data_IF_690196888750
#
_entry.id   IF_690196888750
#
_cell.length_a   1.000
_cell.length_b   1.000
_cell.length_c   1.000
_cell.angle_alpha   90.00
_cell.angle_beta   90.00
_cell.angle_gamma   90.00
#
_symmetry.space_group_name_H-M   'P 1'
#
loop_
_entity.id
_entity.type
_entity.pdbx_description
1 polymer ?
#
# COMPACT_ATOMS: atom_id res chain seq x y z
N UNK A 1 27.83 -1.35 35.79
CA UNK A 1 26.23 -1.12 35.69
C UNK A 1 25.71 -0.78 34.72
N UNK A 2 25.62 -1.40 33.33
CA UNK A 2 25.14 -0.90 32.27
C UNK A 2 23.91 -0.38 32.01
N UNK A 3 23.69 1.34 31.66
CA UNK A 3 22.79 1.50 31.91
C UNK A 3 21.76 1.17 30.41
N UNK A 4 20.62 0.47 30.99
CA UNK A 4 19.62 0.29 30.26
C UNK A 4 18.88 1.35 29.73
N UNK A 5 19.14 1.80 27.94
CA UNK A 5 18.69 2.25 27.11
C UNK A 5 17.39 2.24 27.39
N UNK A 6 16.46 3.06 28.41
CA UNK A 6 14.81 3.46 28.51
C UNK A 6 14.48 3.54 26.87
N UNK A 7 14.19 3.00 25.79
CA UNK A 7 13.60 3.09 24.34
C UNK A 7 12.09 3.54 24.95
N UNK A 8 12.74 5.51 24.59
CA UNK A 8 11.90 6.33 24.94
C UNK A 8 10.77 6.02 23.59
N UNK A 9 9.75 5.40 24.51
CA UNK A 9 8.03 4.88 23.45
C UNK A 9 7.49 6.26 23.28
N UNK A 10 7.10 6.62 21.60
CA UNK A 10 6.81 7.26 21.44
C UNK A 10 5.18 7.69 21.91
N UNK A 11 5.32 8.48 22.22
CA UNK A 11 3.54 8.95 23.04
C UNK A 11 3.02 9.24 21.48
N UNK A 12 1.50 9.02 21.16
CA UNK A 12 0.79 9.95 20.33
C UNK A 12 0.17 10.98 20.87
N UNK A 13 -0.49 12.37 20.41
CA UNK A 13 -0.58 13.29 21.01
C UNK A 13 -2.41 13.04 21.34
N UNK A 14 -2.87 13.72 21.70
CA UNK A 14 -4.46 13.30 21.82
C UNK A 14 -5.96 13.23 20.96
N UNK A 15 -4.84 14.06 19.51
CA UNK A 15 -5.69 13.92 18.88
C UNK A 15 -5.53 12.91 18.15
N UNK A 16 -4.49 12.11 18.42
CA UNK A 16 -4.35 10.79 17.36
C UNK A 16 -4.80 9.48 18.22
N UNK A 17 -4.91 9.74 19.28
CA UNK A 17 -5.49 8.25 20.17
C UNK A 17 -6.69 8.97 21.42
N UNK A 18 -7.34 8.15 21.56
CA UNK A 18 -8.45 8.11 22.40
C UNK A 18 -7.86 7.26 23.84
N UNK A 19 -6.84 6.69 23.80
CA UNK A 19 -6.13 6.31 24.70
C UNK A 19 -5.66 7.68 25.87
N UNK A 20 -6.21 7.75 26.69
CA UNK A 20 -5.22 8.67 28.02
C UNK A 20 -3.96 9.08 28.33
N UNK A 21 -3.53 7.82 28.00
CA UNK A 21 -1.43 7.56 28.16
C UNK A 21 -1.29 7.87 26.82
N UNK A 22 -1.79 8.20 25.76
CA UNK A 22 -0.88 7.78 23.98
C UNK A 22 -0.18 6.87 23.70
N UNK A 23 -0.40 5.90 24.36
CA UNK A 23 -0.13 4.75 24.29
C UNK A 23 -1.06 3.45 23.52
N UNK A 24 -0.68 3.32 22.01
CA UNK A 24 -1.34 2.35 21.39
C UNK A 24 -0.93 0.74 21.75
N UNK A 25 -1.43 -0.44 21.77
CA UNK A 25 -1.11 -1.81 21.58
C UNK A 25 -0.50 -2.08 20.35
N UNK A 26 -0.55 -1.28 18.95
CA UNK A 26 -0.15 -1.88 18.20
C UNK A 26 -0.29 -0.77 17.25
N UNK A 27 0.86 -0.70 16.20
CA UNK A 27 1.33 0.62 14.86
C UNK A 27 1.36 -0.02 13.85
N UNK A 28 0.74 0.62 12.87
CA UNK A 28 1.13 -0.09 11.13
C UNK A 28 2.35 0.87 10.40
N UNK A 29 3.44 0.48 10.44
CA UNK A 29 4.76 0.77 10.16
C UNK A 29 4.17 1.16 8.63
N UNK A 30 4.09 2.49 7.99
CA UNK A 30 4.72 2.49 6.76
C UNK A 30 5.59 3.24 6.09
N UNK A 31 6.58 2.76 5.17
CA UNK A 31 7.68 3.59 4.49
C UNK A 31 7.25 4.81 3.56
N UNK A 32 7.47 5.89 3.80
CA UNK A 32 8.09 6.60 3.05
C UNK A 32 7.83 6.38 1.11
N UNK A 33 8.47 5.29 0.71
CA UNK A 33 8.80 4.94 -0.41
C UNK A 33 7.58 3.92 -1.10
N UNK A 34 7.22 3.26 -0.04
CA UNK A 34 5.97 2.59 -0.23
C UNK A 34 4.40 3.34 -0.55
N UNK A 35 4.87 4.30 0.37
CA UNK A 35 3.41 5.46 0.37
C UNK A 35 2.95 6.66 -1.24
N UNK A 36 4.55 6.75 -1.33
CA UNK A 36 4.75 7.62 -2.39
C UNK A 36 4.61 6.49 -3.55
N UNK A 37 4.51 4.78 -3.71
CA UNK A 37 4.76 4.42 -4.47
C UNK A 37 3.74 4.62 -5.96
N UNK A 38 3.83 4.36 -7.32
CA UNK A 38 2.39 4.34 -8.34
C UNK A 38 1.66 3.21 -7.80
N UNK A 39 1.94 2.20 -7.57
CA UNK A 39 1.34 0.98 -7.11
C UNK A 39 0.13 1.13 -5.84
N UNK A 40 0.53 2.31 -4.98
CA UNK A 40 -0.37 2.54 -3.97
C UNK A 40 -1.00 4.08 -3.99
N UNK A 41 -0.47 4.71 -4.91
CA UNK A 41 -1.19 6.13 -5.03
C UNK A 41 -2.37 5.34 -6.22
N UNK A 42 -1.99 4.71 -6.88
CA UNK A 42 -3.16 4.09 -8.01
C UNK A 42 -4.39 3.38 -7.48
N UNK A 43 -4.03 3.16 -6.64
CA UNK A 43 -5.30 2.13 -5.72
C UNK A 43 -6.57 2.96 -5.63
N UNK A 44 -7.62 2.44 -5.49
CA UNK A 44 -9.16 2.70 -5.34
C UNK A 44 -8.92 3.20 -3.83
N UNK A 45 -9.53 3.87 -3.25
CA UNK A 45 -9.93 3.91 -2.05
C UNK A 45 -9.86 3.32 -0.44
N UNK A 46 -11.46 2.40 -1.21
CA UNK A 46 -11.23 1.22 -0.81
C UNK A 46 -9.83 0.43 -0.60
N UNK A 47 -9.70 -0.04 -1.55
CA UNK A 47 -8.33 -0.87 -1.64
C UNK A 47 -7.33 -0.40 -0.33
N UNK A 48 -7.04 0.67 -0.67
CA UNK A 48 -6.42 1.66 0.45
C UNK A 48 -6.21 0.82 1.52
N UNK A 49 -7.76 1.85 1.95
CA UNK A 49 -8.28 0.73 3.54
C UNK A 49 -7.99 -0.28 3.77
N UNK A 50 -8.76 -1.16 2.56
CA UNK A 50 -8.78 -2.70 3.45
C UNK A 50 -6.90 -2.91 3.42
N UNK A 51 -5.99 -2.58 2.46
CA UNK A 51 -4.65 -3.06 2.47
C UNK A 51 -4.05 -2.39 3.63
N UNK A 52 -4.34 -1.40 4.56
CA UNK A 52 -3.67 -0.54 5.83
C UNK A 52 -4.73 -1.52 6.70
N UNK A 53 -5.87 -2.36 7.04
CA UNK A 53 -5.78 -2.68 7.81
C UNK A 53 -5.68 -4.31 7.82
N UNK A 54 -5.23 -4.69 6.77
CA UNK A 54 -4.52 -6.16 6.31
C UNK A 54 -2.98 -5.83 7.21
N UNK A 55 -2.29 -5.05 7.00
CA UNK A 55 -1.17 -4.55 7.68
C UNK A 55 -1.24 -4.50 9.28
N UNK A 56 -2.46 -3.46 10.22
CA UNK A 56 -2.38 -3.72 11.06
C UNK A 56 -2.76 -4.96 11.90
N UNK A 57 -3.64 -5.52 11.27
CA UNK A 57 -3.89 -7.46 11.68
C UNK A 57 -2.43 -8.29 11.71
N UNK A 58 -1.80 -7.70 10.30
CA UNK A 58 -0.55 -8.59 10.36
C UNK A 58 0.79 -8.66 11.57
N UNK A 59 0.41 -7.20 12.27
CA UNK A 59 1.35 -7.04 13.56
C UNK A 59 2.72 -7.18 12.90
N UNK A 60 2.76 -6.64 11.91
CA UNK A 60 4.22 -7.07 11.29
C UNK A 60 4.88 -8.36 10.63
N UNK A 61 3.88 -8.91 10.54
CA UNK A 61 3.95 -10.69 10.10
C UNK A 61 3.89 -10.39 8.64
N UNK A 62 4.93 -10.96 7.35
CA UNK A 62 4.97 -10.93 6.49
C UNK A 62 3.65 -11.40 5.61
N UNK A 63 3.59 -13.22 6.46
CA UNK A 63 2.00 -13.91 6.22
C UNK A 63 1.00 -13.81 7.06
N UNK A 64 0.05 -13.52 6.21
CA UNK A 64 -1.11 -13.38 7.35
C UNK A 64 -2.49 -14.14 7.37
N UNK A 65 -3.43 -14.29 7.58
CA UNK A 65 -4.99 -14.51 7.08
C UNK A 65 -5.42 -13.20 7.60
N UNK A 66 -6.48 -13.16 6.15
CA UNK A 66 -7.72 -12.34 5.90
C UNK A 66 -8.68 -12.64 5.24
N UNK A 67 -10.20 -12.64 6.46
CA UNK A 67 -11.22 -13.54 5.79
C UNK A 67 -12.21 -12.43 5.19
N UNK A 68 -13.11 -12.34 4.25
CA UNK A 68 -14.31 -11.53 3.97
C UNK A 68 -14.60 -10.65 5.24
N UNK A 69 -14.55 -11.50 6.11
CA UNK A 69 -15.90 -10.43 7.36
C UNK A 69 -14.67 -9.87 8.17
N UNK A 70 -13.54 -10.27 8.03
CA UNK A 70 -12.59 -9.44 8.67
C UNK A 70 -12.12 -8.02 8.06
N UNK A 71 -13.03 -8.22 6.31
CA UNK A 71 -13.16 -7.00 5.69
C UNK A 71 -14.23 -6.19 5.79
N UNK A 72 -15.25 -6.73 6.54
CA UNK A 72 -16.63 -6.06 6.49
C UNK A 72 -16.49 -5.36 8.24
N UNK A 73 -16.25 -5.92 8.84
CA UNK A 73 -15.57 -5.50 10.15
C UNK A 73 -14.99 -4.45 10.31
N UNK A 74 -13.68 -4.55 9.89
CA UNK A 74 -12.45 -3.72 9.45
C UNK A 74 -12.91 -2.31 8.62
N UNK A 75 -13.68 -2.73 7.86
CA UNK A 75 -13.29 -1.73 6.31
C UNK A 75 -14.89 -1.27 6.55
N UNK A 76 -15.80 -2.19 6.50
CA UNK A 76 -17.48 -2.04 6.51
C UNK A 76 -17.56 -2.22 4.76
N UNK A 77 -16.98 -3.00 4.37
CA UNK A 77 -17.01 -3.93 2.52
C UNK A 77 -18.21 -4.65 1.99
N UNK A 78 -18.72 -4.76 1.31
CA UNK A 78 -19.39 -5.82 0.59
C UNK A 78 -18.76 -6.95 0.52
N UNK A 79 -18.69 -8.16 0.25
CA UNK A 79 -18.03 -9.33 -0.12
C UNK A 79 -17.48 -8.97 -2.07
N UNK A 80 -18.86 -8.77 -2.55
CA UNK A 80 -17.92 -8.32 -3.91
C UNK A 80 -17.26 -7.35 -3.93
N UNK A 81 -17.14 -6.36 -3.45
CA UNK A 81 -16.38 -5.12 -2.88
C UNK A 81 -14.54 -5.59 -2.43
N UNK A 82 -14.98 -6.78 -1.70
CA UNK A 82 -13.88 -7.07 -1.09
C UNK A 82 -12.86 -7.97 -2.46
N UNK A 83 -13.65 -8.80 -3.38
CA UNK A 83 -13.11 -9.37 -4.68
C UNK A 83 -12.60 -9.08 -5.13
N UNK A 84 -13.05 -7.56 -5.37
CA UNK A 84 -12.45 -6.43 -6.12
C UNK A 84 -11.08 -5.86 -6.07
N UNK A 85 -11.60 -5.18 -4.75
CA UNK A 85 -9.96 -4.87 -4.04
C UNK A 85 -8.72 -5.64 -3.98
N UNK A 86 -9.30 -7.28 -3.71
CA UNK A 86 -8.64 -8.30 -3.55
C UNK A 86 -7.73 -8.57 -5.06
N UNK A 87 -8.09 -8.28 -6.01
CA UNK A 87 -7.55 -8.72 -7.20
C UNK A 87 -6.88 -7.12 -7.03
N UNK A 88 -7.49 -6.25 -7.14
CA UNK A 88 -6.65 -4.95 -7.53
C UNK A 88 -5.07 -5.05 -6.43
N UNK A 89 -5.23 -5.50 -5.45
CA UNK A 89 -4.02 -5.37 -4.81
C UNK A 89 -3.05 -6.61 -5.32
N UNK A 90 -3.47 -7.49 -5.67
CA UNK A 90 -2.26 -8.48 -6.51
C UNK A 90 -2.20 -8.13 -7.75
N UNK A 91 -2.77 -7.60 -8.54
CA UNK A 91 -2.66 -6.46 -9.74
C UNK A 91 -1.58 -5.73 -9.23
N UNK A 92 -1.63 -4.79 -8.24
CA UNK A 92 -0.78 -4.07 -8.27
C UNK A 92 0.75 -4.32 -7.20
N UNK A 93 0.87 -5.87 -7.35
CA UNK A 93 1.88 -6.28 -6.92
C UNK A 93 2.34 -6.17 -5.33
N UNK A 94 1.16 -5.99 -4.11
CA UNK A 94 1.29 -5.33 -2.68
C UNK A 94 1.43 -6.80 -2.14
N UNK A 95 0.11 -7.73 -2.29
CA UNK A 95 0.03 -8.86 -1.91
C UNK A 95 0.16 -10.32 -2.79
N UNK A 96 0.38 -11.08 -2.34
CA UNK A 96 0.50 -12.13 -2.80
C UNK A 96 -0.64 -13.10 -2.20
N UNK A 97 -1.35 -14.17 -2.78
CA UNK A 97 -2.24 -15.06 -2.27
C UNK A 97 -1.51 -16.73 -2.43
N UNK A 98 -1.43 -16.97 -1.03
CA UNK A 98 -1.01 -18.75 -0.94
C UNK A 98 -1.68 -19.11 -1.32
N UNK A 99 -1.47 -20.64 -1.32
CA UNK A 99 -1.92 -21.61 -2.28
C UNK A 99 -2.66 -21.77 -0.81
N UNK A 100 -4.29 -22.06 -0.83
CA UNK A 100 -4.70 -22.66 0.56
C UNK A 100 -5.76 -23.64 0.14
N UNK A 101 -6.42 -24.97 1.46
CA UNK A 101 -7.09 -25.82 0.95
C UNK A 101 -8.36 -25.18 1.40
N UNK A 102 -9.23 -25.79 0.80
CA UNK A 102 -10.85 -25.24 0.47
C UNK A 102 -11.40 -24.81 2.23
N UNK A 103 -11.07 -26.02 3.16
CA UNK A 103 -11.34 -25.51 4.72
C UNK A 103 -10.58 -24.63 5.06
N UNK A 104 -9.35 -24.07 4.83
CA UNK A 104 -8.22 -23.29 5.81
C UNK A 104 -8.34 -21.97 4.90
N UNK A 105 -8.55 -20.64 6.31
CA UNK A 105 -8.70 -19.60 5.85
C UNK A 105 -7.75 -18.94 4.56
N UNK A 106 -8.26 -18.03 3.46
CA UNK A 106 -7.56 -17.48 3.18
C UNK A 106 -5.83 -16.77 3.23
N UNK A 107 -4.89 -17.08 3.36
CA UNK A 107 -3.78 -16.96 3.43
C UNK A 107 -2.81 -15.88 2.41
N UNK A 108 -2.15 -14.78 3.01
CA UNK A 108 -2.10 -13.38 2.01
C UNK A 108 -0.53 -13.55 2.72
N UNK A 109 0.18 -13.35 1.68
CA UNK A 109 1.88 -12.94 1.76
C UNK A 109 1.73 -11.28 1.36
N UNK A 110 2.33 -10.57 1.89
CA UNK A 110 3.35 -8.89 1.44
C UNK A 110 4.25 -9.32 0.35
N UNK A 111 4.09 -8.66 -0.86
CA UNK A 111 4.90 -8.53 -1.83
C UNK A 111 5.80 -7.42 -2.25
N UNK A 112 6.90 -7.61 -2.88
CA UNK A 112 7.91 -7.08 -3.19
C UNK A 112 7.72 -5.89 -4.64
N UNK A 113 6.84 -6.89 -5.33
CA UNK A 113 6.49 -6.80 -6.43
C UNK A 113 6.19 -5.19 -7.21
N UNK A 114 5.19 -4.63 -6.18
CA UNK A 114 4.61 -3.49 -6.31
C UNK A 114 5.91 -2.21 -6.95
N UNK A 115 7.58 -2.26 -6.81
CA UNK A 115 8.78 -1.88 -7.30
C UNK A 115 8.35 -1.86 -8.70
N UNK A 116 7.71 -2.95 -9.17
CA UNK A 116 7.90 -2.93 -10.89
C UNK A 116 6.73 -2.57 -11.22
N UNK A 117 5.57 -1.83 -10.44
CA UNK A 117 4.66 -1.28 -10.96
C UNK A 117 4.83 0.13 -11.39
N UNK A 118 4.30 0.12 -12.67
CA UNK A 118 4.39 1.37 -13.06
C UNK A 118 2.98 2.45 -13.75
N UNK A 119 2.53 3.41 -13.28
CA UNK A 119 1.41 3.51 -13.20
C UNK A 119 1.31 4.03 -14.94
N UNK A 120 -0.07 3.48 -15.75
CA UNK A 120 -0.48 4.01 -16.56
C UNK A 120 -1.16 5.39 -16.82
N UNK A 121 -1.08 6.46 -15.59
CA UNK A 121 -1.37 7.28 -15.51
C UNK A 121 -0.51 8.32 -15.89
N UNK A 122 0.87 7.77 -15.25
CA UNK A 122 2.09 9.19 -15.08
C UNK A 122 2.63 8.90 -16.57
N UNK A 123 2.74 7.68 -17.52
CA UNK A 123 3.26 7.61 -18.96
C UNK A 123 2.23 8.63 -19.82
N UNK A 124 1.02 8.90 -19.76
CA UNK A 124 0.44 9.96 -20.46
C UNK A 124 0.83 11.16 -20.23
N UNK A 125 1.20 11.64 -19.04
CA UNK A 125 2.20 13.15 -19.03
C UNK A 125 3.67 13.11 -19.27
N UNK A 126 4.53 12.14 -19.30
CA UNK A 126 5.28 11.63 -20.00
C UNK A 126 5.93 11.91 -21.93
N UNK A 127 4.91 11.34 -22.21
CA UNK A 127 4.58 11.02 -23.34
C UNK A 127 4.18 12.40 -24.39
N UNK A 128 3.72 13.53 -23.29
CA UNK A 128 3.46 14.42 -24.45
C UNK A 128 4.59 15.47 -24.14
N UNK A 129 5.32 15.45 -22.83
CA UNK A 129 6.76 15.94 -23.02
C UNK A 129 8.37 15.18 -23.67
N UNK A 130 7.65 13.85 -24.29
CA UNK A 130 8.99 13.03 -25.20
C UNK A 130 8.30 13.68 -25.86
N UNK A 131 6.46 13.59 -26.90
CA UNK A 131 6.40 14.41 -28.31
C UNK A 131 6.62 15.85 -28.36
N UNK A 132 6.88 17.16 -27.57
CA UNK A 132 6.97 18.29 -27.13
C UNK A 132 8.56 18.55 -27.67
N UNK A 133 9.43 17.67 -26.87
CA UNK A 133 10.86 17.48 -27.26
C UNK A 133 11.46 17.02 -28.56
N UNK A 134 10.36 15.86 -29.25
CA UNK A 134 10.91 15.70 -30.40
C UNK A 134 10.60 16.52 -31.54
N UNK A 135 9.34 17.48 -31.39
CA UNK A 135 8.81 18.49 -32.17
C UNK A 135 10.41 19.94 -32.22
N UNK A 136 10.62 20.13 -31.11
CA UNK A 136 11.59 21.33 -30.96
C UNK A 136 12.75 20.74 -31.93
N UNK A 137 13.27 19.38 -31.52
CA UNK A 137 14.79 19.10 -32.20
C UNK A 137 14.81 19.44 -33.82
N UNK A 138 13.47 19.49 -34.75
CA UNK A 138 13.31 19.02 -35.86
C UNK A 138 13.15 20.53 -36.55
N UNK A 139 13.35 21.62 -35.89
CA UNK A 139 13.30 23.02 -37.06
C UNK A 139 14.78 23.88 -36.16
N UNK A 140 15.84 23.02 -36.69
CA UNK A 140 16.92 24.49 -36.87
C UNK A 140 17.79 23.98 -38.51
N UNK A 141 17.20 24.79 -39.43
CA UNK A 141 17.64 24.86 -40.59
C UNK A 141 19.40 24.93 -40.56
N UNK A 142 19.97 24.49 -40.92
CA UNK A 142 21.64 24.70 -40.99
C UNK A 142 21.54 26.02 -42.24
N UNK A 143 21.66 27.42 -41.89
CA UNK A 143 22.06 27.72 -42.72
C UNK A 143 24.07 28.15 -43.13
N UNK A 144 23.93 27.64 -44.25
CA UNK A 144 24.58 27.58 -45.33
C UNK A 144 25.72 29.14 -45.49
#
# INVERSE_FOLDING_TARGET
>A
MGKSRKSTIRKFEFYETITNNGIESGYVRLANTQFHSDAVMDLSANSYRVFTYMKFRAKGNKVFTYTYENAIKDASISRQTFLKVKKELIDNGLIKQLASNAYSPSKFEFSAEWKNYHSKRRDWFTDERICKNAKSKRKQPQRK
#
